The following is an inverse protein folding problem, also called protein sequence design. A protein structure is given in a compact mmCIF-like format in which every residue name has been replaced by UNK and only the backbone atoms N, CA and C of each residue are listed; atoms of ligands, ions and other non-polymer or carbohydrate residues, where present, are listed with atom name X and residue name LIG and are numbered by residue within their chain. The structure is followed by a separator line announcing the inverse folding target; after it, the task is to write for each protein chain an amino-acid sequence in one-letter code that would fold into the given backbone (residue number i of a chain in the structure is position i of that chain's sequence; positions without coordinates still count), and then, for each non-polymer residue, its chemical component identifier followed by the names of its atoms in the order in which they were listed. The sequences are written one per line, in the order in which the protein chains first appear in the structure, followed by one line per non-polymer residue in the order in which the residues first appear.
data_IF_847187884139
#
_entry.id   IF_847187884139
#
_cell.length_a   1.000
_cell.length_b   1.000
_cell.length_c   1.000
_cell.angle_alpha   90.00
_cell.angle_beta   90.00
_cell.angle_gamma   90.00
#
_symmetry.space_group_name_H-M   'P 1'
#
loop_
_entity.id
_entity.type
_entity.pdbx_description
1 polymer ?
#
# COMPACT_ATOMS: atom_id res chain seq x y z
N UNK A 1 12.86 -1.40 16.44
CA UNK A 1 12.60 -0.22 15.57
C UNK A 1 11.29 -0.71 14.85
N UNK A 2 10.91 -1.93 14.24
CA UNK A 2 9.54 -1.96 13.12
C UNK A 2 8.58 -2.54 13.70
N UNK A 3 8.58 -2.88 15.37
CA UNK A 3 7.07 -3.14 16.21
C UNK A 3 6.69 -1.85 16.49
N UNK A 4 7.09 -0.63 16.72
CA UNK A 4 7.22 0.49 17.53
C UNK A 4 6.50 1.20 16.11
N UNK A 5 6.61 0.91 14.52
CA UNK A 5 6.25 1.84 13.83
C UNK A 5 4.86 0.88 13.22
N UNK A 6 5.14 0.17 13.57
CA UNK A 6 3.47 -0.87 13.67
C UNK A 6 2.86 -0.38 14.69
N UNK A 7 2.81 -0.46 16.00
CA UNK A 7 2.17 0.31 16.88
C UNK A 7 1.74 1.60 17.10
N UNK A 8 2.50 2.27 16.30
CA UNK A 8 2.13 3.87 16.02
C UNK A 8 1.12 3.76 14.74
N UNK A 9 1.40 2.66 14.09
CA UNK A 9 0.59 3.04 12.20
C UNK A 9 -0.84 2.70 12.40
N UNK A 10 -0.80 1.27 13.23
CA UNK A 10 -1.88 0.58 14.03
C UNK A 10 -2.91 1.73 14.59
N UNK A 11 -1.90 2.35 15.48
CA UNK A 11 -2.87 3.51 16.46
C UNK A 11 -3.13 4.67 15.96
N UNK A 12 -2.39 5.60 14.89
CA UNK A 12 -3.11 6.46 13.84
C UNK A 12 -4.09 5.78 12.98
N UNK A 13 -4.45 4.55 12.32
CA UNK A 13 -5.89 4.06 11.85
C UNK A 13 -6.96 4.18 12.54
N UNK A 14 -6.40 3.28 14.39
CA UNK A 14 -7.33 3.15 15.03
C UNK A 14 -8.42 5.01 15.46
N UNK A 15 -7.09 6.20 15.81
CA UNK A 15 -7.74 7.11 15.82
C UNK A 15 -8.75 7.77 14.58
N UNK A 16 -8.45 7.62 13.49
CA UNK A 16 -8.52 8.08 12.29
C UNK A 16 -10.00 7.41 11.97
N UNK A 17 -10.14 6.41 12.49
CA UNK A 17 -11.65 5.29 12.56
C UNK A 17 -12.42 5.89 13.27
N UNK A 18 -12.46 6.52 14.24
CA UNK A 18 -13.14 7.20 15.57
C UNK A 18 -13.23 8.49 14.84
N UNK A 19 -12.33 8.72 14.59
CA UNK A 19 -12.24 10.62 13.99
C UNK A 19 -12.36 11.66 15.85
N UNK A 20 -12.38 10.88 16.70
CA UNK A 20 -12.37 11.59 17.77
C UNK A 20 -10.70 11.22 18.93
N UNK A 21 -9.79 12.14 19.22
CA UNK A 21 -8.42 12.06 19.35
C UNK A 21 -8.56 12.33 21.24
N UNK A 22 -9.38 11.30 21.80
CA UNK A 22 -9.55 11.56 23.02
C UNK A 22 -8.38 10.77 23.67
N UNK A 23 -8.27 10.74 24.54
CA UNK A 23 -6.97 10.25 26.00
C UNK A 23 -7.87 8.19 26.12
N UNK A 24 -8.99 8.40 26.16
CA UNK A 24 -9.67 7.09 26.14
C UNK A 24 -9.25 6.06 25.00
N UNK A 25 -9.54 6.97 23.94
CA UNK A 25 -9.49 6.51 22.56
C UNK A 25 -8.01 6.47 21.69
N UNK A 26 -7.26 7.11 22.46
CA UNK A 26 -5.68 6.69 22.64
C UNK A 26 -5.11 5.50 23.30
N UNK A 27 -5.70 5.36 24.50
CA UNK A 27 -5.25 4.18 25.92
C UNK A 27 -6.02 2.72 24.88
N UNK A 28 -7.02 3.07 24.57
CA UNK A 28 -7.93 1.71 23.70
C UNK A 28 -7.02 1.58 22.28
N UNK A 29 -7.05 2.08 21.55
CA UNK A 29 -6.13 1.88 20.45
C UNK A 29 -4.94 1.38 20.79
N UNK A 30 -3.92 1.99 21.25
CA UNK A 30 -2.46 1.61 21.71
C UNK A 30 -2.62 -0.09 22.37
N UNK A 31 -3.43 -0.53 23.49
CA UNK A 31 -3.66 -1.66 24.05
C UNK A 31 -4.32 -2.36 22.96
N UNK A 32 -5.11 -2.15 22.22
CA UNK A 32 -5.28 -3.22 20.85
C UNK A 32 -4.59 -3.47 19.70
N UNK A 33 -3.84 -2.52 19.27
CA UNK A 33 -2.20 -2.60 18.23
C UNK A 33 -1.21 -3.07 19.01
N UNK A 34 -1.08 -2.87 20.48
CA UNK A 34 -0.09 -4.08 21.00
C UNK A 34 -0.22 -5.58 21.18
N UNK A 35 -2.22 -5.76 21.32
CA UNK A 35 -2.12 -6.62 21.63
C UNK A 35 -2.39 -7.88 20.43
N UNK A 36 -2.08 -7.14 19.32
CA UNK A 36 -2.43 -7.48 17.79
C UNK A 36 -0.58 -7.68 17.36
N UNK A 37 -0.19 -6.84 17.55
CA UNK A 37 1.53 -6.95 17.22
C UNK A 37 1.99 -8.19 17.85
N UNK A 38 1.88 -8.00 19.45
CA UNK A 38 2.21 -9.86 20.17
C UNK A 38 1.80 -10.61 19.34
N UNK A 39 0.47 -10.88 19.57
CA UNK A 39 -0.41 -12.13 18.71
C UNK A 39 -0.13 -12.51 17.54
N UNK A 40 0.58 -11.95 16.72
CA UNK A 40 0.23 -11.80 14.92
C UNK A 40 1.50 -11.52 14.52
N UNK A 41 2.17 -11.61 15.07
CA UNK A 41 4.28 -11.42 15.19
C UNK A 41 4.61 -12.53 13.46
N UNK A 42 3.88 -12.56 12.55
CA UNK A 42 4.22 -13.68 11.52
C UNK A 42 5.60 -12.80 10.66
N UNK A 43 5.85 -11.79 11.06
CA UNK A 43 6.80 -10.47 9.37
C UNK A 43 8.70 -11.37 9.67
N UNK A 44 8.67 -11.88 8.72
CA UNK A 44 10.53 -11.63 8.33
C UNK A 44 10.84 -10.11 8.50
N UNK A 45 12.14 -9.95 9.49
CA UNK A 45 12.73 -9.00 9.66
C UNK A 45 13.06 -8.29 8.06
N UNK A 46 12.72 -7.55 6.86
CA UNK A 46 13.46 -6.62 6.16
C UNK A 46 14.26 -5.03 6.51
N UNK A 47 15.22 -4.77 6.48
CA UNK A 47 15.68 -3.05 6.95
C UNK A 47 14.12 -2.60 6.18
N UNK A 48 13.89 -1.66 6.92
CA UNK A 48 13.00 -0.83 6.23
C UNK A 48 13.78 0.68 6.13
N UNK A 49 14.05 1.15 4.90
CA UNK A 49 14.14 2.32 4.24
C UNK A 49 13.23 3.32 4.16
N UNK A 50 13.25 4.48 4.97
CA UNK A 50 11.84 5.01 4.86
C UNK A 50 12.29 6.10 4.06
N UNK A 51 12.42 6.41 2.78
CA UNK A 51 12.09 7.75 2.15
C UNK A 51 11.23 8.26 1.08
N UNK A 52 10.29 9.44 2.38
CA UNK A 52 8.97 9.41 1.99
C UNK A 52 9.57 10.48 0.98
N UNK A 53 9.82 11.35 0.05
CA UNK A 53 10.54 12.10 -0.61
C UNK A 53 9.71 11.00 -1.89
N UNK A 54 10.74 10.24 -1.86
CA UNK A 54 11.29 9.09 -3.30
C UNK A 54 9.97 8.21 -3.59
N UNK A 55 8.73 7.46 -1.96
CA UNK A 55 7.82 7.57 -2.41
C UNK A 55 6.70 8.64 -2.67
N UNK A 56 6.54 9.77 -2.29
CA UNK A 56 5.74 10.58 -2.78
C UNK A 56 6.19 10.84 -4.15
N UNK A 57 7.07 10.93 -4.96
CA UNK A 57 7.45 11.09 -6.24
C UNK A 57 6.39 9.83 -7.06
N UNK A 58 6.92 8.38 -6.44
CA UNK A 58 6.58 7.06 -6.93
C UNK A 58 4.99 7.13 -6.94
N UNK A 59 4.39 7.57 -5.79
CA UNK A 59 2.88 7.63 -5.59
C UNK A 59 2.10 8.72 -7.08
N UNK A 60 2.87 9.63 -6.84
CA UNK A 60 2.45 11.20 -8.03
C UNK A 60 2.24 9.71 -9.16
N UNK A 61 3.37 9.65 -9.61
CA UNK A 61 3.73 9.07 -11.07
C UNK A 61 2.61 7.67 -10.90
N UNK A 62 2.63 7.24 -10.42
CA UNK A 62 1.64 5.61 -10.14
C UNK A 62 0.25 6.51 -10.89
N UNK A 63 -0.48 7.21 -9.68
CA UNK A 63 -1.49 7.78 -9.83
C UNK A 63 -1.51 8.36 -11.49
N UNK A 64 -0.80 9.50 -11.79
CA UNK A 64 -1.18 9.59 -13.23
C UNK A 64 -0.75 8.34 -14.27
N UNK A 65 -0.16 7.47 -14.12
CA UNK A 65 -0.11 6.47 -15.36
C UNK A 65 -1.20 5.35 -15.28
N UNK A 66 -2.21 5.68 -13.56
CA UNK A 66 -3.42 4.66 -13.28
C UNK A 66 -4.43 5.80 -13.99
N UNK A 67 -4.36 6.94 -13.86
CA UNK A 67 -5.35 7.95 -14.66
C UNK A 67 -5.18 7.67 -16.35
N UNK A 68 -4.24 7.93 -16.88
CA UNK A 68 -3.67 7.26 -17.90
C UNK A 68 -4.34 6.14 -18.73
N UNK A 69 -3.98 5.09 -17.98
CA UNK A 69 -4.46 3.57 -18.10
C UNK A 69 -5.86 3.83 -18.22
N UNK A 70 -6.78 4.36 -17.38
CA UNK A 70 -7.87 4.23 -17.00
C UNK A 70 -8.92 5.19 -18.37
N UNK A 71 -8.00 6.20 -18.74
CA UNK A 71 -8.43 6.82 -19.88
C UNK A 71 -8.40 5.55 -21.55
N UNK A 72 -7.20 5.35 -21.01
CA UNK A 72 -6.62 4.41 -22.80
C UNK A 72 -7.92 3.08 -22.91
N UNK A 73 -8.42 2.69 -21.63
CA UNK A 73 -9.27 1.61 -21.46
C UNK A 73 -10.75 2.33 -21.72
N UNK A 74 -11.18 3.93 -21.27
CA UNK A 74 -12.58 4.52 -21.58
C UNK A 74 -12.50 4.57 -22.85
N UNK A 75 -11.32 5.39 -23.74
CA UNK A 75 -11.75 5.17 -25.25
C UNK A 75 -11.05 4.16 -25.91
N UNK A 76 -10.75 3.14 -25.36
CA UNK A 76 -10.70 1.96 -26.17
C UNK A 76 -12.54 1.35 -26.32
N UNK A 77 -13.33 1.54 -25.24
CA UNK A 77 -14.56 1.23 -24.90
C UNK A 77 -15.70 1.59 -25.91
N UNK A 78 -15.34 3.11 -25.50
CA UNK A 78 -16.24 4.10 -26.24
C UNK A 78 -15.96 4.14 -27.69
N UNK A 79 -14.80 3.82 -28.37
CA UNK A 79 -14.30 3.56 -29.91
C UNK A 79 -15.06 2.19 -30.75
N UNK A 80 -16.03 2.60 -31.66
CA UNK A 80 -17.05 2.01 -32.81
C UNK A 80 -15.80 0.82 -33.22
N UNK A 81 -14.41 0.92 -32.90
CA UNK A 81 -13.35 0.12 -33.63
C UNK A 81 -12.82 -1.02 -32.65
N UNK A 82 -13.16 -2.08 -32.34
CA UNK A 82 -11.95 -3.09 -31.32
C UNK A 82 -10.57 -3.38 -32.16
N UNK A 83 -9.89 -2.99 -31.46
CA UNK A 83 -7.96 -3.23 -31.67
C UNK A 83 -7.89 -4.27 -30.88
N UNK A 84 -8.63 -4.42 -29.67
CA UNK A 84 -7.52 -4.88 -28.74
C UNK A 84 -7.27 -6.99 -29.18
N UNK A 85 -5.66 -7.26 -29.04
CA UNK A 85 -5.37 -7.87 -29.36
C UNK A 85 -4.91 -9.17 -28.11
N UNK A 86 -5.60 -9.98 -27.25
CA UNK A 86 -5.38 -10.64 -26.29
C UNK A 86 -4.40 -11.56 -26.47
N UNK A 87 -3.35 -12.19 -25.41
CA UNK A 87 -2.42 -12.75 -25.01
C UNK A 87 -1.78 -13.04 -23.63
N UNK A 88 -0.76 -14.13 -23.36
CA UNK A 88 -0.69 -13.95 -21.87
C UNK A 88 0.78 -13.86 -22.46
N UNK A 89 1.73 -12.65 -21.81
CA UNK A 89 2.77 -12.56 -22.51
C UNK A 89 3.70 -13.13 -20.37
N UNK A 90 4.49 -13.50 -20.48
CA UNK A 90 5.35 -13.89 -19.59
C UNK A 90 6.51 -12.86 -19.45
N UNK A 91 6.65 -12.48 -17.55
CA UNK A 91 7.97 -10.85 -18.21
C UNK A 91 8.48 -11.57 -16.80
N UNK A 92 9.83 -12.03 -17.19
CA UNK A 92 10.82 -12.69 -15.86
C UNK A 92 11.28 -12.04 -14.97
N UNK A 93 10.84 -11.60 -13.62
CA UNK A 93 11.53 -10.61 -12.89
C UNK A 93 12.59 -11.05 -12.40
N UNK A 94 13.07 -9.80 -12.69
CA UNK A 94 15.10 -10.59 -11.72
C UNK A 94 15.33 -9.48 -10.25
N UNK A 95 15.92 -10.19 -9.31
CA UNK A 95 16.55 -9.33 -8.10
C UNK A 95 15.38 -8.52 -7.56
N UNK A 96 13.71 -9.11 -7.35
CA UNK A 96 12.61 -8.54 -7.01
C UNK A 96 12.76 -8.99 -5.37
N UNK A 97 12.75 -8.01 -4.15
CA UNK A 97 11.96 -8.72 -3.02
C UNK A 97 10.95 -9.36 -2.93
N UNK A 98 9.74 -10.11 -2.49
CA UNK A 98 8.67 -10.46 -1.99
C UNK A 98 7.82 -8.94 -2.33
N UNK A 99 8.03 -8.17 -1.41
CA UNK A 99 7.21 -7.22 -1.19
C UNK A 99 7.12 -5.76 -2.76
N UNK A 100 8.32 -5.86 -3.46
CA UNK A 100 8.71 -5.66 -4.41
C UNK A 100 7.75 -6.41 -5.73
N UNK A 101 7.93 -7.56 -5.37
CA UNK A 101 6.87 -8.07 -6.34
C UNK A 101 5.62 -7.72 -6.61
N UNK A 102 5.19 -8.15 -5.02
CA UNK A 102 3.39 -7.57 -4.74
C UNK A 102 3.31 -6.60 -5.31
N UNK A 103 4.15 -5.17 -5.53
CA UNK A 103 3.98 -4.14 -5.50
C UNK A 103 3.97 -4.07 -7.47
N UNK A 104 4.37 -4.01 -7.91
CA UNK A 104 4.69 -4.79 -9.62
C UNK A 104 3.37 -5.09 -10.25
#
# INVERSE_FOLDING_TARGET
MIRLVRVVVLVVIWVALWGDPSPANLLSGLALAVAIVVLFDTWRSAPVVVRPLRAAHFAVHFAFKLVEASLVVARTVVSPRDRVHTGIVEVPLRGCSDALVTLI
#
